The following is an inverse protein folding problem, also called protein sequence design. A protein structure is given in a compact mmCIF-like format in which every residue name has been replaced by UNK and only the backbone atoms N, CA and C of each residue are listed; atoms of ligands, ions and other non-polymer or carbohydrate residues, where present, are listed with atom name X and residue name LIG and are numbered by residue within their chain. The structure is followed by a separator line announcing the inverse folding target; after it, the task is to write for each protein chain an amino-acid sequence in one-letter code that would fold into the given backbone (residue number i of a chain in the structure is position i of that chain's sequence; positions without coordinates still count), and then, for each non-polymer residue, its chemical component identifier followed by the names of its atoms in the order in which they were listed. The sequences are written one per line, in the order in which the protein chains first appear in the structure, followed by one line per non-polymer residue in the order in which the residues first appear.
data_IF_149208076994
#
_entry.id   IF_149208076994
#
_cell.length_a   1.000
_cell.length_b   1.000
_cell.length_c   1.000
_cell.angle_alpha   90.00
_cell.angle_beta   90.00
_cell.angle_gamma   90.00
#
_symmetry.space_group_name_H-M   'P 1'
#
loop_
_entity.id
_entity.type
_entity.pdbx_description
1 polymer ?
#
# COMPACT_ATOMS: atom_id res chain seq x y z
N UNK A 1 -10.85 -1.38 12.90
CA UNK A 1 -10.24 0.10 12.32
C UNK A 1 -8.86 0.07 12.05
N UNK A 2 -8.02 0.25 11.16
CA UNK A 2 -6.88 0.53 10.60
C UNK A 2 -6.07 1.76 11.12
N UNK A 3 -4.89 1.50 12.60
CA UNK A 3 -4.41 3.10 12.91
C UNK A 3 -2.97 3.04 11.92
N UNK A 4 -2.97 3.99 11.24
CA UNK A 4 -1.16 3.52 10.90
C UNK A 4 -0.05 5.19 10.96
N UNK A 5 0.98 4.72 12.27
CA UNK A 5 1.88 5.67 12.58
C UNK A 5 3.17 5.57 11.65
N UNK A 6 3.17 6.42 10.49
CA UNK A 6 4.19 7.00 9.42
C UNK A 6 5.68 7.55 10.15
N UNK A 7 5.06 8.73 11.13
CA UNK A 7 6.19 9.40 11.89
C UNK A 7 6.95 8.70 12.42
N UNK A 8 7.83 8.52 12.67
CA UNK A 8 9.03 8.04 13.61
C UNK A 8 9.09 6.72 13.22
N UNK A 9 8.82 5.43 14.15
CA UNK A 9 9.30 3.95 13.86
C UNK A 9 7.92 4.07 13.10
N UNK A 10 7.51 3.18 12.14
CA UNK A 10 5.93 2.73 11.77
C UNK A 10 5.55 1.86 12.72
N UNK A 11 4.19 1.73 12.96
CA UNK A 11 3.43 0.67 14.38
C UNK A 11 2.24 0.75 13.15
N UNK A 12 1.72 -0.46 13.41
CA UNK A 12 -0.04 -0.61 12.64
C UNK A 12 -0.43 -1.19 13.52
N UNK A 13 -1.74 -0.50 13.64
CA UNK A 13 -3.08 -1.31 15.11
C UNK A 13 -4.03 -1.70 13.89
N UNK A 14 -4.63 -3.25 14.75
CA UNK A 14 -5.73 -3.25 14.13
C UNK A 14 -6.94 -3.13 15.00
N UNK A 15 -7.80 -2.63 15.38
CA UNK A 15 -8.75 -2.73 16.25
C UNK A 15 -8.24 -2.20 17.70
N UNK A 16 -7.07 -1.40 17.97
CA UNK A 16 -6.57 -0.44 18.88
C UNK A 16 -5.34 -1.35 19.46
N UNK A 17 -5.43 -2.59 18.82
CA UNK A 17 -4.23 -3.74 19.39
C UNK A 17 -2.84 -3.54 18.08
N UNK A 18 -2.26 -3.41 18.70
CA UNK A 18 -0.79 -4.00 17.64
C UNK A 18 -0.53 -5.05 16.82
N UNK A 19 -0.19 -4.77 15.67
CA UNK A 19 -0.50 -5.72 14.77
C UNK A 19 1.10 -5.72 13.90
N UNK A 20 1.50 -7.00 13.68
CA UNK A 20 2.85 -7.17 13.32
C UNK A 20 2.91 -6.60 11.86
N UNK A 21 3.50 -6.27 11.34
CA UNK A 21 4.21 -5.75 9.66
C UNK A 21 5.47 -6.15 9.20
N UNK A 22 5.47 -7.88 9.02
CA UNK A 22 6.47 -8.42 8.06
C UNK A 22 6.66 -8.38 6.61
N UNK A 23 7.29 -7.71 6.04
CA UNK A 23 7.14 -7.59 4.30
C UNK A 23 8.15 -7.30 4.11
N UNK A 24 8.08 -7.42 2.70
CA UNK A 24 8.83 -7.15 1.59
C UNK A 24 9.46 -5.62 1.96
N UNK A 25 10.91 -5.60 1.52
CA UNK A 25 11.35 -3.69 1.50
C UNK A 25 10.95 -2.89 1.24
N UNK A 26 10.03 -2.81 0.07
CA UNK A 26 9.48 -1.54 -0.66
C UNK A 26 7.83 -1.75 -0.15
N UNK A 27 7.56 -2.71 0.51
CA UNK A 27 6.08 -2.71 0.86
C UNK A 27 5.60 -1.44 1.97
N UNK A 28 5.97 -1.22 2.84
CA UNK A 28 6.55 0.06 3.30
C UNK A 28 6.32 1.03 3.08
N UNK A 29 7.28 1.54 2.28
CA UNK A 29 7.18 2.90 0.90
C UNK A 29 5.90 2.75 0.36
N UNK A 30 5.47 1.53 -0.53
CA UNK A 30 4.70 1.36 -1.52
C UNK A 30 3.59 2.21 -0.46
N UNK A 31 3.29 1.48 0.90
CA UNK A 31 2.17 1.68 1.65
C UNK A 31 1.89 2.69 1.70
N UNK A 32 2.92 3.63 2.29
CA UNK A 32 3.20 5.36 2.92
C UNK A 32 2.91 5.76 1.50
N UNK A 33 3.26 5.65 0.44
CA UNK A 33 3.31 6.13 -1.19
C UNK A 33 1.88 6.21 -1.36
N UNK A 34 0.73 5.68 -1.15
CA UNK A 34 -0.28 5.28 -1.45
C UNK A 34 -1.22 6.35 -0.54
N UNK A 35 -1.00 6.46 0.71
CA UNK A 35 -1.77 6.83 1.91
C UNK A 35 -1.38 8.25 1.45
N UNK A 36 -0.38 8.83 1.35
CA UNK A 36 -0.09 10.06 1.32
C UNK A 36 -0.34 10.86 -0.55
N UNK A 37 -0.87 9.95 -0.58
CA UNK A 37 -1.32 10.58 -2.13
C UNK A 37 -3.02 9.79 -2.53
N UNK A 38 -3.80 9.72 -1.58
CA UNK A 38 -4.81 8.73 -1.61
C UNK A 38 -6.12 9.37 -1.88
N UNK A 39 -6.18 10.57 -1.98
CA UNK A 39 -7.44 11.11 -2.64
C UNK A 39 -7.38 11.44 -4.08
N UNK A 40 -6.55 10.35 -4.76
CA UNK A 40 -6.50 10.15 -5.94
C UNK A 40 -5.80 9.10 -6.64
N UNK A 41 -6.88 7.94 -7.67
CA UNK A 41 -6.02 7.12 -8.43
C UNK A 41 -4.97 7.60 -9.01
N UNK A 42 -3.89 6.58 -8.79
CA UNK A 42 -2.43 7.03 -9.23
C UNK A 42 -2.26 5.69 -10.43
N UNK A 43 -1.47 5.96 -11.44
CA UNK A 43 -1.45 5.12 -12.27
C UNK A 43 0.36 4.43 -11.92
N UNK A 44 -0.19 2.79 -12.85
CA UNK A 44 0.54 2.02 -11.67
C UNK A 44 2.26 1.90 -12.16
N UNK A 45 2.35 2.49 -13.53
CA UNK A 45 3.40 3.08 -14.65
C UNK A 45 4.51 4.04 -13.51
N UNK A 46 3.80 5.26 -12.68
CA UNK A 46 4.41 6.03 -12.00
C UNK A 46 4.60 5.24 -10.73
N UNK A 47 4.12 4.84 -9.64
CA UNK A 47 4.06 4.29 -8.83
C UNK A 47 5.50 3.39 -8.85
N UNK A 48 5.72 2.53 -10.29
CA UNK A 48 6.71 1.66 -10.72
C UNK A 48 7.65 2.15 -10.89
N UNK A 49 8.13 3.35 -11.71
CA UNK A 49 9.01 4.18 -11.38
C UNK A 49 9.38 4.78 -10.39
N UNK A 50 8.75 5.52 -9.41
CA UNK A 50 9.09 5.84 -8.42
C UNK A 50 9.34 4.80 -7.32
N UNK A 51 9.64 3.70 -7.19
CA UNK A 51 9.44 2.92 -5.91
C UNK A 51 10.93 2.20 -6.99
N UNK A 52 11.02 1.67 -7.74
CA UNK A 52 12.17 1.12 -8.78
C UNK A 52 12.50 1.78 -9.38
N UNK A 53 13.35 3.30 -9.30
CA UNK A 53 13.91 4.06 -10.51
C UNK A 53 14.82 3.42 -11.20
N UNK A 54 16.11 2.68 -10.76
CA UNK A 54 16.80 1.81 -11.18
C UNK A 54 16.39 0.47 -12.04
N UNK A 55 15.28 0.14 -11.90
CA UNK A 55 14.73 -1.03 -12.44
C UNK A 55 13.96 -0.56 -14.23
N UNK A 56 13.88 -1.48 -15.09
CA UNK A 56 13.31 -1.62 -16.52
C UNK A 56 11.79 -1.26 -16.77
N UNK A 57 11.32 -0.79 -16.45
CA UNK A 57 10.03 -0.31 -16.81
C UNK A 57 8.42 -1.79 -16.53
N UNK A 58 9.21 -2.75 -17.56
CA UNK A 58 8.52 -3.95 -16.78
C UNK A 58 8.92 -4.94 -15.59
N UNK A 59 9.78 -4.33 -15.43
CA UNK A 59 10.11 -5.00 -13.48
C UNK A 59 9.62 -4.63 -13.24
N UNK A 60 10.01 -3.12 -12.95
CA UNK A 60 9.07 -2.34 -12.25
C UNK A 60 8.13 -2.81 -11.79
N UNK A 61 6.96 -2.69 -12.88
CA UNK A 61 5.47 -3.31 -12.86
C UNK A 61 5.17 -4.30 -12.29
N UNK A 62 6.48 -5.52 -12.23
CA UNK A 62 6.20 -7.08 -11.89
C UNK A 62 6.56 -6.79 -10.04
N UNK A 63 7.38 -5.81 -9.86
CA UNK A 63 7.69 -5.48 -8.57
C UNK A 63 6.60 -4.13 -7.61
N UNK A 64 5.87 -3.65 -8.31
CA UNK A 64 4.13 -3.28 -8.44
C UNK A 64 3.56 -4.65 -8.06
N UNK A 65 3.15 -5.03 -8.82
CA UNK A 65 2.29 -6.45 -8.94
C UNK A 65 2.46 -7.59 -7.34
N UNK A 66 4.13 -7.66 -7.54
CA UNK A 66 4.29 -8.67 -6.20
C UNK A 66 3.99 -7.39 -4.92
N UNK A 67 4.49 -6.21 -4.63
CA UNK A 67 4.11 -5.54 -3.54
C UNK A 67 2.81 -4.89 -3.02
N UNK A 68 1.91 -5.29 -4.24
CA UNK A 68 0.18 -4.84 -3.87
C UNK A 68 -0.30 -6.44 -3.74
N UNK A 69 0.08 -7.10 -3.89
CA UNK A 69 0.13 -9.16 -3.34
C UNK A 69 0.31 -9.11 -2.03
N UNK A 70 1.60 -8.33 -1.36
CA UNK A 70 1.80 -8.37 -0.55
C UNK A 70 1.36 -7.64 0.65
N UNK A 71 1.40 -6.37 0.19
CA UNK A 71 0.21 -5.82 0.90
C UNK A 71 -0.91 -6.37 1.56
N UNK A 72 -1.25 -6.65 0.42
CA UNK A 72 -3.03 -7.57 0.63
C UNK A 72 -3.11 -8.31 2.07
N UNK A 73 -1.73 -9.48 1.74
CA UNK A 73 -1.46 -10.39 2.95
C UNK A 73 -1.10 -10.01 4.23
N UNK A 74 -0.02 -8.56 4.61
CA UNK A 74 0.22 -8.10 5.43
C UNK A 74 -0.76 -7.03 5.89
N UNK A 75 -2.00 -7.14 5.47
CA UNK A 75 -2.42 -5.85 6.40
C UNK A 75 -3.77 -6.95 6.30
N UNK A 76 -4.52 -6.70 7.94
CA UNK A 76 -5.53 -7.06 8.23
C UNK A 76 -6.66 -6.97 7.17
N UNK A 77 -7.52 -8.72 7.28
CA UNK A 77 -8.54 -8.47 5.91
C UNK A 77 -9.73 -7.45 6.38
N UNK A 78 -9.85 -6.86 5.78
CA UNK A 78 -11.22 -5.56 6.28
C UNK A 78 -12.14 -6.61 5.69
N UNK A 79 -13.78 -6.84 6.11
CA UNK A 79 -14.63 -7.51 6.18
C UNK A 79 -15.78 -6.89 5.35
N UNK A 80 -15.56 -5.55 4.99
CA UNK A 80 -16.99 -5.06 4.02
C UNK A 80 -16.04 -4.49 2.85
N UNK A 81 -14.91 -3.48 2.83
CA UNK A 81 -14.09 -2.83 1.55
C UNK A 81 -12.81 -2.99 1.50
N UNK A 82 -11.81 -3.51 0.54
CA UNK A 82 -10.20 -3.53 0.47
C UNK A 82 -9.59 -2.18 0.41
N UNK A 83 -8.76 -2.86 1.21
CA UNK A 83 -7.34 -1.08 1.65
C UNK A 83 -7.35 -0.74 0.46
N UNK A 84 -6.67 -1.30 -0.73
CA UNK A 84 -6.50 -0.74 -2.17
C UNK A 84 -7.46 -1.14 -3.46
N UNK A 85 -7.92 0.09 -3.54
CA UNK A 85 -8.72 -0.41 -5.29
C UNK A 85 -7.75 -0.31 -6.39
N UNK A 86 -8.14 -0.54 -7.33
CA UNK A 86 -7.60 -1.61 -8.36
C UNK A 86 -8.29 -1.61 -9.48
N UNK A 87 -8.25 -0.23 -10.20
CA UNK A 87 -8.99 -0.25 -11.83
C UNK A 87 -7.44 -0.73 -13.18
N UNK A 88 -8.39 -0.56 -14.25
CA UNK A 88 -7.42 -0.30 -15.44
C UNK A 88 -6.52 0.36 -15.32
N UNK A 89 -5.24 0.19 -15.17
CA UNK A 89 -4.00 1.01 -15.21
C UNK A 89 -3.81 2.10 -13.74
N UNK A 90 -4.34 1.40 -13.08
CA UNK A 90 -4.41 2.71 -11.33
C UNK A 90 -4.74 1.99 -10.32
N UNK A 91 -3.81 2.46 -9.13
CA UNK A 91 -3.86 1.93 -7.86
C UNK A 91 -4.39 2.95 -6.67
N UNK A 92 -5.47 3.06 -5.89
CA UNK A 92 -5.65 4.05 -5.18
C UNK A 92 -5.86 3.38 -3.71
N UNK A 93 -5.12 4.23 -2.64
CA UNK A 93 -5.93 3.61 -1.20
C UNK A 93 -7.15 3.86 -0.84
N UNK A 94 -8.10 3.08 -0.36
CA UNK A 94 -9.43 3.50 -0.53
C UNK A 94 -10.13 4.21 0.81
N UNK A 95 -10.51 5.35 0.33
CA UNK A 95 -10.79 6.29 1.40
C UNK A 95 -12.08 5.72 2.20
N UNK A 96 -13.07 5.11 1.60
CA UNK A 96 -14.08 4.58 2.06
C UNK A 96 -13.43 3.33 3.67
N UNK A 97 -12.60 2.72 3.61
CA UNK A 97 -12.33 2.19 4.13
C UNK A 97 -11.90 2.55 5.95
N UNK A 98 -12.31 2.01 7.13
CA UNK A 98 -11.99 2.37 8.08
C UNK A 98 -10.30 2.23 8.91
N UNK A 99 -10.04 3.58 8.53
CA UNK A 99 -8.33 3.78 8.74
C UNK A 99 -7.98 5.53 9.38
N UNK A 100 -7.45 5.13 9.76
CA UNK A 100 -6.45 6.99 10.74
C UNK A 100 -5.15 6.55 10.47
#
# INVERSE_FOLDING_TARGET
MLRLFLLGHFRLQWQDTPYPFAALPKTLPLLAFLLLNRQRPLPRQTVAAQLWPDLPDKEARANLRRHLYELRRVLPQPASSPWVLTAQGTIQWNENAPYW
#
